data_IF_208993857555
#
_entry.id   IF_208993857555
#
_cell.length_a   1.000
_cell.length_b   1.000
_cell.length_c   1.000
_cell.angle_alpha   90.00
_cell.angle_beta   90.00
_cell.angle_gamma   90.00
#
_symmetry.space_group_name_H-M   'P 1'
#
loop_
_entity.id
_entity.type
_entity.pdbx_description
1 polymer ?
#
# COMPACT_ATOMS: atom_id res chain seq x y z
N UNK A 1 4.33 10.59 2.80
CA UNK A 1 4.02 9.60 1.60
C UNK A 1 2.64 8.75 1.99
N UNK A 2 3.33 7.98 3.52
CA UNK A 2 2.39 6.79 4.11
C UNK A 2 0.95 7.20 4.32
N UNK A 3 0.58 8.31 5.08
CA UNK A 3 -0.58 8.95 5.50
C UNK A 3 -1.47 8.51 4.29
N UNK A 4 -1.53 9.29 3.04
CA UNK A 4 -1.55 9.23 1.57
C UNK A 4 -2.19 7.78 1.32
N UNK A 5 -1.43 6.71 1.28
CA UNK A 5 -1.34 5.24 1.09
C UNK A 5 -2.26 4.59 2.15
N UNK A 6 -2.24 4.97 3.65
CA UNK A 6 -3.71 4.42 4.48
C UNK A 6 -4.53 4.98 3.96
N UNK A 7 -5.01 5.79 3.90
CA UNK A 7 -6.40 6.76 3.50
C UNK A 7 -6.83 6.26 2.43
N UNK A 8 -5.95 5.72 1.09
CA UNK A 8 -6.29 4.54 0.08
C UNK A 8 -6.63 3.41 0.58
N UNK A 9 -6.00 2.50 1.66
CA UNK A 9 -6.33 1.58 2.49
C UNK A 9 -7.46 1.60 3.23
N UNK A 10 -7.70 2.49 3.67
CA UNK A 10 -9.24 2.69 4.79
C UNK A 10 -10.62 2.55 4.09
N UNK A 11 -10.42 3.04 2.83
CA UNK A 11 -11.61 3.62 1.87
C UNK A 11 -11.49 2.54 0.44
N UNK A 12 -11.00 1.26 0.49
CA UNK A 12 -11.41 0.62 -0.56
C UNK A 12 -12.52 0.17 -0.40
N UNK A 13 -12.96 -0.35 -1.98
CA UNK A 13 -14.17 -0.88 -2.15
C UNK A 13 -14.06 -2.02 -2.95
N UNK A 14 -14.22 -3.46 -3.20
CA UNK A 14 -15.58 -3.70 -1.35
C UNK A 14 -14.85 -3.23 0.27
N UNK A 15 -15.12 -3.16 0.72
CA UNK A 15 -14.47 -3.10 2.33
C UNK A 15 -13.44 -4.30 2.07
N UNK A 16 -12.40 -3.98 3.33
CA UNK A 16 -11.14 -5.13 3.10
C UNK A 16 -11.73 -5.63 4.85
N UNK A 17 -11.45 -6.88 4.85
CA UNK A 17 -11.89 -7.65 6.44
C UNK A 17 -10.40 -7.41 7.45
N UNK A 18 -9.69 -7.27 6.88
CA UNK A 18 -7.82 -7.63 7.14
C UNK A 18 -7.20 -6.47 6.73
N UNK A 19 -7.60 -5.60 6.06
CA UNK A 19 -6.58 -4.56 5.79
C UNK A 19 -5.78 -3.69 6.76
N UNK A 20 -4.16 -4.51 6.60
CA UNK A 20 -2.92 -4.28 7.30
C UNK A 20 -2.72 -2.87 7.50
N UNK A 21 -2.45 -2.23 8.68
CA UNK A 21 -1.85 -1.02 8.86
C UNK A 21 -0.42 -1.14 8.24
N UNK A 22 0.01 -0.09 7.58
CA UNK A 22 1.24 -0.18 6.59
C UNK A 22 1.96 1.46 7.71
N UNK A 23 3.25 0.74 8.07
CA UNK A 23 4.75 1.34 8.33
C UNK A 23 5.28 1.91 7.69
N UNK A 24 6.14 3.24 7.57
CA UNK A 24 7.22 3.46 7.10
C UNK A 24 8.41 2.81 7.57
N UNK A 25 9.05 2.35 6.62
CA UNK A 25 10.36 1.47 7.26
C UNK A 25 12.04 2.18 6.74
N UNK A 26 12.93 2.83 7.55
CA UNK A 26 14.03 3.34 6.53
C UNK A 26 14.96 2.33 5.55
N UNK A 27 14.83 1.01 6.10
CA UNK A 27 15.47 -0.14 5.43
C UNK A 27 15.25 -0.03 3.87
N UNK A 28 13.86 -0.19 3.74
CA UNK A 28 13.00 0.01 2.56
C UNK A 28 13.13 1.43 2.06
N UNK A 29 12.83 2.23 2.06
CA UNK A 29 13.56 3.20 1.96
C UNK A 29 14.64 3.37 1.23
N UNK A 30 15.59 2.67 1.90
CA UNK A 30 17.01 2.26 1.30
C UNK A 30 17.01 1.88 0.00
N UNK A 31 16.22 0.77 -0.05
CA UNK A 31 16.03 -0.15 -1.23
C UNK A 31 14.81 0.94 -1.84
N UNK A 32 14.19 1.47 -1.94
CA UNK A 32 13.18 2.46 -3.07
C UNK A 32 14.14 3.35 -3.62
N UNK A 33 15.09 3.76 -2.85
CA UNK A 33 16.25 4.84 -3.16
C UNK A 33 17.21 4.50 -4.41
N UNK A 34 17.68 3.35 -4.21
CA UNK A 34 18.46 2.60 -4.90
C UNK A 34 18.08 2.18 -6.33
N UNK A 35 16.55 1.38 -6.52
CA UNK A 35 16.25 0.89 -7.49
C UNK A 35 15.98 3.05 -8.14
N UNK A 36 15.13 3.69 -7.64
CA UNK A 36 14.97 4.93 -8.50
C UNK A 36 15.87 5.28 -8.78
N UNK A 37 17.38 5.08 -8.60
CA UNK A 37 18.83 5.78 -9.07
C UNK A 37 18.71 5.31 -10.59
N UNK A 38 18.41 3.99 -10.76
CA UNK A 38 18.96 3.48 -12.03
C UNK A 38 17.48 3.60 -12.88
N UNK A 39 16.75 4.19 -12.79
CA UNK A 39 16.13 5.24 -13.81
C UNK A 39 15.13 4.35 -14.64
N UNK A 40 14.84 3.35 -14.13
CA UNK A 40 14.08 2.55 -14.69
C UNK A 40 12.65 2.42 -14.43
N UNK A 41 11.40 2.68 -15.42
CA UNK A 41 10.51 3.01 -15.65
C UNK A 41 9.36 1.58 -15.59
N UNK A 42 10.25 0.62 -14.75
CA UNK A 42 9.19 -0.53 -14.77
C UNK A 42 9.19 -1.31 -13.54
N UNK A 43 8.64 -2.44 -13.37
CA UNK A 43 8.96 -3.17 -11.89
C UNK A 43 9.89 -4.06 -12.13
N UNK A 44 10.42 -4.17 -10.91
CA UNK A 44 11.71 -5.97 -11.09
C UNK A 44 10.93 -6.89 -11.72
N UNK A 45 11.93 -7.42 -12.22
CA UNK A 45 12.00 -8.97 -13.06
C UNK A 45 12.83 -9.78 -12.46
N UNK A 46 12.97 -11.36 -12.56
CA UNK A 46 13.81 -12.20 -12.66
C UNK A 46 15.07 -12.21 -13.25
N UNK A 47 15.48 -11.03 -13.67
CA UNK A 47 16.60 -10.56 -14.17
C UNK A 47 17.68 -9.36 -13.69
N UNK A 48 16.63 -8.86 -12.69
CA UNK A 48 17.24 -7.50 -11.75
C UNK A 48 18.01 -8.34 -10.11
N UNK A 49 18.40 -7.41 -9.84
CA UNK A 49 19.01 -8.39 -8.82
C UNK A 49 18.22 -8.69 -7.46
N UNK A 50 18.58 -9.92 -6.82
CA UNK A 50 18.10 -10.60 -5.74
C UNK A 50 17.10 -9.63 -4.99
N UNK A 51 17.91 -8.54 -4.33
CA UNK A 51 17.74 -7.84 -3.22
C UNK A 51 16.08 -6.86 -3.52
N UNK A 52 15.98 -6.85 -4.98
CA UNK A 52 14.73 -6.26 -5.16
C UNK A 52 13.42 -6.76 -5.26
N UNK A 53 13.85 -8.36 -5.76
CA UNK A 53 13.11 -9.23 -6.08
C UNK A 53 11.75 -9.72 -4.54
N UNK A 54 12.26 -9.95 -3.74
CA UNK A 54 10.94 -9.90 -3.17
C UNK A 54 9.92 -9.46 -2.41
N UNK A 55 10.03 -8.13 -3.27
CA UNK A 55 9.36 -6.75 -2.35
C UNK A 55 8.54 -5.84 -4.19
N UNK A 56 7.19 -5.64 -3.57
CA UNK A 56 6.10 -5.07 -4.80
C UNK A 56 6.43 -3.45 -4.69
N UNK A 57 6.64 -3.32 -5.90
CA UNK A 57 7.19 -2.01 -6.55
C UNK A 57 6.00 -0.97 -7.15
N UNK A 58 5.01 0.05 -6.66
CA UNK A 58 4.42 0.61 -7.20
C UNK A 58 5.26 1.97 -7.61
N UNK A 59 5.10 2.12 -9.10
CA UNK A 59 6.13 3.71 -9.55
C UNK A 59 5.23 4.23 -10.26
N UNK A 60 5.63 5.92 -10.36
CA UNK A 60 4.90 6.65 -11.26
C UNK A 60 6.45 7.87 -12.04
N UNK A 61 5.68 7.82 -13.70
CA UNK A 61 6.61 8.67 -14.03
C UNK A 61 6.37 10.12 -14.29
N UNK A 62 6.33 11.17 -14.34
CA UNK A 62 5.87 12.55 -14.95
C UNK A 62 6.69 13.36 -15.57
N UNK A 63 6.41 14.38 -16.14
CA UNK A 63 7.31 15.44 -16.72
C UNK A 63 7.41 16.76 -15.76
N UNK A 64 6.69 16.69 -14.52
CA UNK A 64 6.54 17.49 -13.45
C UNK A 64 6.34 17.03 -12.03
N UNK A 65 7.29 17.38 -11.17
CA UNK A 65 7.47 17.02 -9.81
C UNK A 65 6.02 17.11 -8.89
N UNK A 66 5.19 15.87 -9.07
CA UNK A 66 3.91 15.95 -8.61
C UNK A 66 4.54 15.88 -7.17
N UNK A 67 2.98 16.22 -6.60
CA UNK A 67 2.83 16.65 -4.68
C UNK A 67 2.68 14.86 -4.92
N UNK A 68 3.23 14.59 -3.35
CA UNK A 68 2.44 13.19 -3.28
C UNK A 68 1.53 12.65 -2.72
N UNK A 69 0.39 12.90 -2.73
CA UNK A 69 -1.13 13.14 -2.69
C UNK A 69 -1.40 12.56 -4.19
N UNK A 70 -0.91 13.28 -4.93
CA UNK A 70 -1.65 13.32 -6.81
C UNK A 70 -1.00 12.14 -7.11
N UNK A 71 0.37 11.92 -6.54
CA UNK A 71 0.93 10.20 -6.85
C UNK A 71 0.04 9.24 -6.53
N UNK A 72 -0.28 9.67 -5.05
CA UNK A 72 -0.70 8.02 -4.43
C UNK A 72 -2.30 8.01 -4.99
N UNK A 73 -2.98 9.20 -5.40
CA UNK A 73 -4.49 9.50 -6.20
C UNK A 73 -4.34 8.90 -7.60
N UNK A 74 -3.56 9.00 -7.96
CA UNK A 74 -3.03 8.30 -9.44
C UNK A 74 -2.65 6.80 -9.44
N UNK A 75 -2.16 6.19 -8.37
CA UNK A 75 -2.01 5.23 -8.39
C UNK A 75 -3.92 4.30 -8.21
N UNK A 76 -4.35 5.34 -6.65
CA UNK A 76 -5.52 4.61 -7.07
C UNK A 76 -6.26 4.84 -7.50
N UNK A 77 -6.51 5.42 -8.81
CA UNK A 77 -7.34 5.69 -9.61
C UNK A 77 -7.61 4.64 -10.67
N UNK A 78 -6.19 3.95 -10.49
CA UNK A 78 -6.12 2.66 -11.53
C UNK A 78 -7.12 1.61 -11.25
N UNK A 79 -7.59 1.95 -9.97
CA UNK A 79 -8.58 1.11 -9.34
C UNK A 79 -10.21 1.14 -10.45
N UNK A 80 -10.21 2.17 -10.87
CA UNK A 80 -11.41 2.29 -12.24
C UNK A 80 -11.03 1.38 -13.19
N UNK A 81 -10.27 1.01 -13.83
CA UNK A 81 -9.81 -0.12 -14.46
C UNK A 81 -9.44 -1.71 -13.96
N UNK A 82 -9.90 -1.71 -12.26
CA UNK A 82 -9.69 -2.91 -11.86
C UNK A 82 -11.26 -3.40 -11.49
N UNK A 83 -11.27 -4.82 -11.84
CA UNK A 83 -12.70 -5.66 -11.63
C UNK A 83 -12.88 -6.71 -10.33
N UNK A 84 -12.99 -6.33 -9.20
CA UNK A 84 -12.90 -6.84 -7.53
C UNK A 84 -13.37 -8.53 -8.10
N UNK A 85 -14.75 -8.70 -8.73
CA UNK A 85 -14.86 -9.46 -8.54
C UNK A 85 -14.70 -10.88 -9.20
N UNK A 86 -14.23 -10.54 -10.15
CA UNK A 86 -12.93 -11.57 -11.54
C UNK A 86 -11.50 -11.40 -11.48
N UNK A 87 -11.01 -10.50 -10.38
CA UNK A 87 -10.14 -10.45 -10.13
C UNK A 87 -9.25 -9.79 -12.02
N UNK A 88 -10.20 -9.46 -12.71
CA UNK A 88 -8.94 -8.60 -13.66
C UNK A 88 -8.81 -6.96 -13.95
N UNK A 89 -7.84 -7.08 -14.90
CA UNK A 89 -7.73 -5.41 -15.46
C UNK A 89 -8.10 -5.36 -16.27
N UNK A 90 -9.10 -4.29 -16.90
CA UNK A 90 -9.26 -3.83 -17.99
C UNK A 90 -8.10 -4.02 -18.96
N UNK A 91 -7.58 -3.30 -19.27
CA UNK A 91 -6.11 -2.99 -19.96
C UNK A 91 -4.93 -3.95 -18.77
N UNK A 92 -4.30 -4.92 -19.07
CA UNK A 92 -3.54 -5.58 -18.32
C UNK A 92 -2.20 -4.63 -17.75
N UNK A 93 -1.83 -4.95 -16.70
CA UNK A 93 -0.78 -4.50 -16.15
C UNK A 93 -1.04 -2.41 -15.76
N UNK A 94 -2.11 -2.07 -15.90
CA UNK A 94 -2.44 -0.64 -15.68
C UNK A 94 -3.67 -0.22 -14.28
N UNK A 95 -3.98 -1.70 -13.92
CA UNK A 95 -3.80 -1.42 -12.35
C UNK A 95 -3.01 -2.08 -11.25
N UNK A 96 -1.65 -2.47 -11.45
CA UNK A 96 -1.52 -3.26 -10.76
C UNK A 96 -0.57 -2.35 -9.29
N UNK A 97 -0.27 -0.58 -9.83
CA UNK A 97 -0.09 0.16 -8.70
C UNK A 97 -1.21 0.41 -7.89
N UNK A 98 -2.77 0.05 -8.43
CA UNK A 98 -3.95 0.02 -7.38
C UNK A 98 -3.71 -1.52 -6.30
N UNK A 99 -3.66 -2.40 -7.12
CA UNK A 99 -3.36 -3.74 -6.05
C UNK A 99 -2.57 -4.08 -5.24
N UNK A 100 -1.06 -2.88 -5.64
CA UNK A 100 -0.04 -3.22 -5.07
C UNK A 100 -0.52 -2.38 -3.51
N UNK A 101 -0.82 -0.81 -3.57
CA UNK A 101 -1.12 -0.12 -2.84
C UNK A 101 -2.20 -0.41 -1.81
N UNK A 102 -3.09 -1.22 -2.07
CA UNK A 102 -4.06 -2.19 -1.36
C UNK A 102 -4.05 -3.63 -0.96
N UNK A 103 -2.47 -4.47 -1.09
CA UNK A 103 -2.51 -5.26 -0.67
C UNK A 103 -2.43 -5.47 0.71
N UNK A 104 -3.93 -5.80 1.52
CA UNK A 104 -4.30 -6.00 2.89
C UNK A 104 -2.72 -6.53 3.65
N UNK A 105 -2.22 -7.53 3.53
CA UNK A 105 -0.96 -8.09 4.25
C UNK A 105 0.64 -7.39 4.32
N UNK A 106 0.49 -6.25 3.34
CA UNK A 106 1.70 -5.44 3.34
C UNK A 106 1.32 -4.57 4.95
N UNK A 107 2.57 -4.44 5.55
CA UNK A 107 2.97 -3.96 6.88
C UNK A 107 4.13 -2.97 6.80
N UNK A 108 4.82 -2.87 5.86
CA UNK A 108 6.07 -1.60 6.17
C UNK A 108 5.56 -1.05 4.29
N UNK A 109 6.42 -0.17 4.12
CA UNK A 109 6.44 0.39 2.90
C UNK A 109 7.87 1.85 3.04
N UNK A 110 8.38 2.01 1.88
CA UNK A 110 9.75 2.74 1.61
C UNK A 110 9.74 3.17 0.18
N UNK A 111 9.80 4.84 0.30
CA UNK A 111 9.12 5.59 -1.19
C UNK A 111 10.89 6.48 -1.19
N UNK A 112 11.12 6.50 -2.51
CA UNK A 112 11.73 7.74 -3.16
C UNK A 112 11.13 8.42 -4.32
N UNK A 113 11.94 9.55 -4.38
CA UNK A 113 11.81 10.05 -5.61
C UNK A 113 13.25 10.26 -6.15
N UNK A 114 13.62 10.09 -8.17
CA UNK A 114 14.76 10.64 -8.35
C UNK A 114 13.98 11.37 -10.11
N UNK A 115 15.26 12.00 -9.61
CA UNK A 115 15.12 13.04 -11.30
C UNK A 115 15.93 12.04 -12.25
N UNK A 116 15.17 12.02 -13.57
CA UNK A 116 16.10 11.04 -14.40
C UNK A 116 15.65 11.73 -15.64
N UNK A 117 16.73 12.19 -16.17
CA UNK A 117 16.74 13.35 -17.34
C UNK A 117 15.92 14.44 -16.52
N UNK A 118 14.75 14.63 -17.83
CA UNK A 118 13.90 15.45 -17.52
C UNK A 118 12.35 14.72 -16.95
N UNK A 119 12.54 13.89 -16.67
CA UNK A 119 11.39 12.94 -16.10
C UNK A 119 11.64 12.88 -14.12
N UNK A 120 10.21 12.98 -13.70
CA UNK A 120 10.41 12.64 -12.06
C UNK A 120 9.78 11.27 -11.93
N UNK A 121 10.74 9.97 -11.89
CA UNK A 121 10.05 8.70 -11.10
C UNK A 121 10.00 8.79 -9.67
N UNK A 122 8.91 8.44 -9.46
CA UNK A 122 8.80 8.02 -8.20
C UNK A 122 7.90 6.53 -7.86
N UNK A 123 8.46 5.94 -7.00
CA UNK A 123 9.35 4.63 -6.64
C UNK A 123 8.62 4.26 -5.11
N UNK A 124 7.68 3.22 -4.83
CA UNK A 124 7.08 2.90 -3.19
C UNK A 124 7.52 1.60 -3.50
N UNK A 125 7.92 0.88 -2.36
CA UNK A 125 8.33 -0.78 -2.26
C UNK A 125 7.32 -1.11 -1.47
N UNK A 126 7.06 -2.44 -1.23
CA UNK A 126 6.04 -2.80 0.00
C UNK A 126 6.84 -3.63 0.34
N UNK A 127 6.49 -4.57 2.10
CA UNK A 127 6.60 -5.82 2.46
C UNK A 127 5.39 -5.93 3.38
N UNK A 128 4.92 -7.22 3.49
CA UNK A 128 5.50 -8.41 2.20
C UNK A 128 4.28 -8.12 0.84
N UNK A 129 5.13 -8.47 -0.02
CA UNK A 129 4.73 -9.07 -1.52
C UNK A 129 3.68 -9.44 -1.54
N UNK A 130 2.68 -9.30 -2.15
CA UNK A 130 1.28 -9.82 -2.88
C UNK A 130 1.29 -10.03 -4.02
N UNK A 131 1.14 -11.78 -4.43
CA UNK A 131 1.31 -11.69 -5.93
C UNK A 131 0.01 -10.71 -6.89
N UNK A 132 0.55 -10.39 -7.71
CA UNK A 132 -0.37 -9.94 -8.64
C UNK A 132 -1.00 -10.83 -9.67
N UNK A 133 -1.51 -11.82 -9.43
CA UNK A 133 -2.17 -13.06 -9.95
C UNK A 133 -3.52 -13.07 -9.26
N UNK A 134 -3.05 -12.19 -7.57
CA UNK A 134 -4.42 -12.44 -6.79
C UNK A 134 -5.35 -11.40 -6.39
N UNK A 135 -6.55 -11.46 -5.54
CA UNK A 135 -7.10 -10.36 -5.30
C UNK A 135 -5.82 -9.90 -4.15
N UNK A 136 -5.94 -8.31 -4.19
CA UNK A 136 -4.86 -6.93 -3.06
C UNK A 136 -6.01 -7.17 -1.54
N UNK A 137 -6.63 -7.85 -1.52
CA UNK A 137 -7.39 -7.92 -0.47
C UNK A 137 -8.50 -8.76 0.26
N UNK A 138 -8.84 -9.41 0.99
CA UNK A 138 -9.88 -10.22 1.39
C UNK A 138 -11.00 -9.29 1.35
N UNK A 139 -12.28 -9.52 0.81
CA UNK A 139 -13.43 -8.22 0.78
C UNK A 139 -14.18 -9.19 2.58
N UNK A 140 -14.79 -8.16 3.14
CA UNK A 140 -15.65 -8.25 4.90
C UNK A 140 -16.08 -7.03 4.98
N UNK A 141 -16.57 -7.02 6.06
CA UNK A 141 -17.09 -5.99 7.29
C UNK A 141 -15.42 -5.79 7.77
N UNK A 142 -15.51 -4.46 7.90
CA UNK A 142 -14.22 -3.57 8.13
C UNK A 142 -13.38 -3.86 9.65
N UNK A 143 -12.21 -4.53 9.23
CA UNK A 143 -11.46 -5.02 10.47
C UNK A 143 -12.25 -6.16 11.12
N UNK A 144 -13.33 -7.00 10.54
CA UNK A 144 -14.12 -8.26 10.99
C UNK A 144 -13.04 -9.46 10.99
N UNK A 145 -11.83 -9.62 10.61
CA UNK A 145 -11.27 -10.75 10.27
C UNK A 145 -9.52 -10.63 10.75
N UNK A 146 -9.46 -9.34 11.34
CA UNK A 146 -8.00 -8.64 11.92
C UNK A 146 -7.48 -9.55 12.61
N UNK A 147 -6.20 -10.07 12.22
CA UNK A 147 -5.58 -11.25 12.93
C UNK A 147 -5.21 -11.35 14.63
N UNK A 148 -5.19 -12.72 15.40
CA UNK A 148 -5.13 -12.67 16.72
C UNK A 148 -3.65 -11.63 16.78
N UNK A 149 -3.63 -10.77 17.82
CA UNK A 149 -2.64 -9.45 17.96
C UNK A 149 -2.31 -8.21 17.21
N UNK A 150 -3.62 -8.39 16.28
CA UNK A 150 -4.23 -7.19 15.53
C UNK A 150 -5.03 -6.67 16.29
N UNK A 151 -5.36 -5.20 16.29
CA UNK A 151 -6.65 -4.17 16.68
C UNK A 151 -6.94 -3.66 15.86
N UNK A 152 -8.51 -3.16 15.26
CA UNK A 152 -8.77 -2.11 14.71
C UNK A 152 -8.34 -0.99 15.00
N UNK A 153 -7.49 -0.16 14.43
CA UNK A 153 -7.14 1.27 14.42
C UNK A 153 -7.53 1.96 12.96
N UNK A 154 -8.12 2.56 12.86
CA UNK A 154 -9.21 3.88 12.11
C UNK A 154 -9.52 2.92 10.68
N UNK A 155 -10.15 1.88 10.89
CA UNK A 155 -10.36 1.00 9.86
C UNK A 155 -9.22 0.35 9.47
N UNK A 156 -7.89 -0.01 9.97
CA UNK A 156 -6.45 -0.97 9.92
C UNK A 156 -6.45 -2.00 10.84
N UNK A 157 -5.93 -3.08 10.59
CA UNK A 157 -5.68 -4.17 11.35
C UNK A 157 -4.06 -3.25 11.61
N UNK A 158 -3.75 -2.92 13.20
CA UNK A 158 -2.41 -2.44 13.59
C UNK A 158 -2.10 -3.54 14.75
N UNK A 159 -0.73 -3.87 14.75
CA UNK A 159 -0.13 -4.67 15.18
C UNK A 159 -0.41 -4.38 16.62
N UNK A 160 -0.55 -5.25 18.00
CA UNK A 160 0.20 -4.83 19.37
C UNK A 160 -1.20 -4.35 20.59
N UNK A 161 -1.42 -4.32 21.43
CA UNK A 161 -2.39 -4.46 22.03
C UNK A 161 -3.59 -3.14 21.71
N UNK A 162 -4.80 -3.27 21.92
CA UNK A 162 -5.96 -2.91 21.42
C UNK A 162 -5.38 -1.51 22.20
N UNK A 163 -5.92 0.21 22.29
CA UNK A 163 -6.62 0.91 23.17
C UNK A 163 -7.35 0.35 24.20
N UNK A 164 -6.21 0.83 25.30
CA UNK A 164 -6.79 0.49 26.81
C UNK A 164 -8.24 0.94 26.79
N UNK A 165 -9.72 0.40 27.06
CA UNK A 165 -10.59 0.85 27.02
C UNK A 165 -10.72 1.03 28.75
N UNK A 166 -10.58 2.82 28.67
CA UNK A 166 -10.81 3.10 29.43
C UNK A 166 -12.38 3.08 30.17
N UNK A 167 -12.42 1.99 30.88
CA UNK A 167 -13.59 1.74 32.28
C UNK A 167 -13.90 2.52 32.93
N UNK A 168 -14.14 3.93 32.70
CA UNK A 168 -14.76 4.61 33.44
C UNK A 168 -16.34 4.74 33.98
N UNK A 169 -15.95 3.19 34.62
CA UNK A 169 -17.96 3.40 34.54
C UNK A 169 -18.38 4.75 35.87
N UNK A 170 -19.00 5.40 34.71
CA UNK A 170 -19.36 6.60 36.28
C UNK A 170 -20.88 5.75 36.79
N UNK A 171 -20.20 5.21 38.21
CA UNK A 171 -21.17 5.21 38.97
C UNK A 171 -22.07 6.58 38.89
N UNK A 172 -23.42 6.49 38.53
CA UNK A 172 -23.79 7.40 38.98
C UNK A 172 -24.62 6.82 40.55
N UNK A 173 -24.19 7.91 41.53
CA UNK A 173 -24.54 7.83 42.95
C UNK A 173 -25.85 8.32 42.77
N UNK A 174 -26.94 7.55 43.15
CA UNK A 174 -28.71 8.74 43.53
C UNK A 174 -28.15 9.37 45.07
#
# INVERSE_FOLDING_TARGET
>A
MVSALRDVRKNVKPPASAMRYIAGAWSIEGIAKNWAKKCQFRRPTSKDPSEIQPYAVAYKVSRTDLPVKEVVKKWANEGMLYNYKNNTCKISGFCDNYKIITADISTQVGCAKQLCGYKYLWVCIFKPKRDLSERPYVTGGTCSACPSNFHCEDKLCKFGPGPKKNTCSKRLKF
#
